data_IF_812590233749
#
_entry.id   IF_812590233749
#
_cell.length_a   1.000
_cell.length_b   1.000
_cell.length_c   1.000
_cell.angle_alpha   90.00
_cell.angle_beta   90.00
_cell.angle_gamma   90.00
#
_symmetry.space_group_name_H-M   'P 1'
#
loop_
_entity.id
_entity.type
_entity.pdbx_description
1 polymer ?
#
# COMPACT_ATOMS: atom_id res chain seq x y z
N UNK A 1 -2.24 21.16 -17.69
CA UNK A 1 -1.07 21.57 -17.00
C UNK A 1 -0.17 20.84 -16.22
N UNK A 2 0.37 19.01 -16.73
CA UNK A 2 0.65 18.03 -15.85
C UNK A 2 1.60 17.32 -17.49
N UNK A 3 0.80 17.45 -18.93
CA UNK A 3 0.71 16.84 -20.12
C UNK A 3 2.28 16.31 -20.49
N UNK A 4 3.34 17.69 -20.06
CA UNK A 4 4.81 17.04 -20.60
C UNK A 4 5.48 16.58 -19.24
N UNK A 5 4.58 16.30 -17.92
CA UNK A 5 5.15 15.26 -16.90
C UNK A 5 5.72 13.83 -17.48
N UNK A 6 4.92 13.56 -18.31
CA UNK A 6 4.95 11.93 -18.63
C UNK A 6 6.36 11.99 -19.54
N UNK A 7 6.88 12.65 -20.21
CA UNK A 7 7.44 12.60 -21.09
C UNK A 7 9.27 13.25 -20.85
N UNK A 8 8.89 13.44 -19.56
CA UNK A 8 10.02 14.49 -18.87
C UNK A 8 11.18 13.33 -18.40
N UNK A 9 12.47 13.18 -19.19
CA UNK A 9 13.26 12.40 -18.94
C UNK A 9 13.38 11.83 -17.60
N UNK A 10 13.50 13.12 -16.64
CA UNK A 10 13.94 12.74 -15.19
C UNK A 10 12.73 13.19 -14.16
N UNK A 11 11.90 13.50 -14.48
CA UNK A 11 11.03 14.28 -13.31
C UNK A 11 10.08 12.54 -13.36
N UNK A 12 9.53 12.06 -14.51
CA UNK A 12 8.50 10.73 -14.17
C UNK A 12 9.75 9.83 -13.76
N UNK A 13 10.64 9.50 -13.92
CA UNK A 13 11.84 8.41 -13.19
C UNK A 13 11.93 8.84 -11.78
N UNK A 14 11.96 10.33 -11.31
CA UNK A 14 11.90 10.90 -9.90
C UNK A 14 10.38 10.43 -9.29
N UNK A 15 9.26 10.67 -9.13
CA UNK A 15 8.58 10.43 -8.97
C UNK A 15 8.06 8.57 -8.82
N UNK A 16 8.84 8.21 -9.98
CA UNK A 16 8.82 6.03 -10.16
C UNK A 16 9.56 6.21 -8.64
N UNK A 17 10.44 6.31 -8.54
CA UNK A 17 11.51 6.16 -7.47
C UNK A 17 11.33 6.48 -6.06
N UNK A 18 10.74 7.77 -5.83
CA UNK A 18 10.07 8.21 -4.41
C UNK A 18 8.14 6.91 -4.33
N UNK A 19 7.66 6.85 -5.43
CA UNK A 19 6.88 6.24 -5.52
C UNK A 19 7.12 4.60 -4.94
N UNK A 20 8.67 3.94 -5.49
CA UNK A 20 8.93 2.76 -4.62
C UNK A 20 9.19 2.87 -3.81
N UNK A 21 10.32 3.75 -3.34
CA UNK A 21 10.08 3.73 -1.59
C UNK A 21 8.78 3.96 -0.75
N UNK A 22 8.17 4.40 -1.46
CA UNK A 22 6.95 4.61 -0.52
C UNK A 22 6.19 3.17 -0.45
N UNK A 23 6.49 2.50 -1.84
CA UNK A 23 5.46 1.24 -1.64
C UNK A 23 6.36 0.66 -0.88
N UNK A 24 7.97 0.12 -0.61
CA UNK A 24 9.10 -0.58 0.39
C UNK A 24 8.53 0.07 1.87
N UNK A 25 8.48 1.51 2.25
CA UNK A 25 7.84 1.56 3.09
C UNK A 25 6.88 1.25 3.87
N UNK A 26 5.35 0.98 3.07
CA UNK A 26 3.91 0.51 3.19
C UNK A 26 4.24 -0.91 3.42
N UNK A 27 4.65 -1.24 2.30
CA UNK A 27 4.02 -2.76 2.26
C UNK A 27 5.30 -3.72 3.63
N UNK A 28 6.73 -3.33 3.47
CA UNK A 28 7.68 -3.62 4.29
C UNK A 28 7.18 -3.49 6.02
N UNK A 29 6.87 -2.39 6.19
CA UNK A 29 6.16 -1.91 7.31
C UNK A 29 4.82 -2.76 7.74
N UNK A 30 3.86 -3.37 6.73
CA UNK A 30 2.94 -4.12 7.06
C UNK A 30 3.53 -5.48 6.98
N UNK A 31 4.40 -5.75 6.26
CA UNK A 31 4.86 -7.45 6.41
C UNK A 31 5.64 -7.60 7.53
N UNK A 32 6.41 -6.26 8.23
CA UNK A 32 6.91 -6.94 8.99
C UNK A 32 6.06 -6.95 10.64
N UNK A 33 5.04 -6.28 10.62
CA UNK A 33 3.75 -5.82 12.02
C UNK A 33 3.40 -7.00 11.70
N UNK A 34 2.61 -7.83 10.46
CA UNK A 34 1.78 -9.00 10.66
C UNK A 34 2.68 -9.62 10.42
N UNK A 35 3.68 -10.47 10.21
CA UNK A 35 4.44 -11.51 10.82
C UNK A 35 4.13 -11.85 12.49
N UNK A 36 3.76 -11.06 13.04
CA UNK A 36 3.55 -10.67 14.28
C UNK A 36 2.13 -11.58 14.99
N UNK A 37 1.22 -11.13 13.91
CA UNK A 37 0.07 -12.30 13.80
C UNK A 37 0.13 -13.75 13.65
N UNK A 38 1.09 -14.17 12.87
CA UNK A 38 1.27 -15.58 12.56
C UNK A 38 2.35 -16.25 13.51
N UNK A 39 2.65 -15.41 14.32
CA UNK A 39 3.48 -15.99 15.69
C UNK A 39 5.13 -15.48 15.65
N UNK A 40 5.86 -14.82 14.44
CA UNK A 40 6.83 -14.46 14.39
C UNK A 40 7.04 -13.43 15.03
N UNK A 41 8.47 -12.86 16.28
CA UNK A 41 8.36 -12.35 17.14
C UNK A 41 7.42 -12.05 18.20
N UNK A 42 7.03 -12.89 18.97
CA UNK A 42 5.90 -12.95 19.95
C UNK A 42 5.99 -12.22 21.07
N UNK A 43 7.35 -12.30 21.37
CA UNK A 43 8.06 -11.56 22.45
C UNK A 43 8.40 -9.74 22.69
N UNK A 44 8.10 -9.43 21.26
CA UNK A 44 7.59 -8.03 20.69
C UNK A 44 6.44 -7.13 21.30
N UNK A 45 6.51 -6.66 22.31
CA UNK A 45 5.18 -5.65 22.23
C UNK A 45 4.15 -5.69 20.87
N UNK A 46 3.31 -5.72 20.50
CA UNK A 46 2.31 -5.55 19.39
C UNK A 46 1.78 -3.74 19.33
N UNK A 47 2.04 -3.35 20.41
CA UNK A 47 1.90 -2.08 20.02
C UNK A 47 2.86 -1.49 19.69
N UNK A 48 4.25 -1.38 20.11
CA UNK A 48 5.54 -1.14 20.09
C UNK A 48 5.83 -1.14 18.71
N UNK A 49 5.44 -2.47 18.43
CA UNK A 49 6.19 -3.48 16.76
C UNK A 49 5.28 -2.19 16.05
N UNK A 50 3.81 -2.17 16.33
CA UNK A 50 2.77 -1.32 15.37
C UNK A 50 3.18 0.59 15.44
N UNK A 51 3.49 0.61 16.28
CA UNK A 51 4.44 2.02 16.01
C UNK A 51 5.91 2.12 15.13
N UNK A 52 6.40 1.42 15.29
CA UNK A 52 7.89 0.91 14.76
C UNK A 52 7.34 0.99 13.38
N UNK A 53 6.50 0.35 13.12
CA UNK A 53 7.09 -0.59 11.43
C UNK A 53 5.50 0.33 10.57
N UNK A 54 4.12 0.40 11.43
CA UNK A 54 3.56 1.14 10.80
C UNK A 54 3.58 2.73 11.01
N UNK A 55 4.13 3.34 11.53
CA UNK A 55 4.51 4.57 11.58
C UNK A 55 4.87 5.41 10.19
N UNK A 56 6.51 4.40 9.93
CA UNK A 56 6.71 4.77 8.10
C UNK A 56 5.64 4.02 7.57
N UNK A 57 5.16 3.40 7.80
CA UNK A 57 4.27 2.50 6.53
C UNK A 57 2.99 3.71 5.97
N UNK A 58 2.68 4.76 6.88
CA UNK A 58 1.59 5.23 6.67
C UNK A 58 1.98 6.94 5.81
N UNK A 59 3.63 6.95 6.58
CA UNK A 59 4.40 8.27 5.29
C UNK A 59 4.37 7.25 4.38
N UNK A 60 4.82 6.39 4.12
CA UNK A 60 4.79 5.64 2.94
C UNK A 60 3.57 5.53 1.92
N UNK A 61 2.52 5.39 2.61
CA UNK A 61 1.32 5.69 1.70
C UNK A 61 1.15 6.71 1.08
N UNK A 62 1.41 7.79 1.80
CA UNK A 62 1.36 9.21 1.64
C UNK A 62 1.94 9.56 0.70
N UNK A 63 3.60 9.20 0.64
CA UNK A 63 4.38 9.09 -0.35
C UNK A 63 3.81 8.47 -1.76
N UNK A 64 3.00 7.56 -1.64
CA UNK A 64 2.89 6.82 -2.81
C UNK A 64 1.55 7.47 -3.20
N UNK A 65 0.57 8.22 -2.37
CA UNK A 65 -0.46 9.04 -3.02
C UNK A 65 -0.31 9.66 -3.74
N UNK A 66 1.30 11.12 -2.85
CA UNK A 66 1.01 12.04 -3.27
C UNK A 66 1.79 12.11 -4.94
N UNK A 67 3.05 11.07 -5.20
CA UNK A 67 3.18 10.27 -6.26
C UNK A 67 2.54 10.14 -7.11
N UNK A 68 1.49 8.98 -6.97
CA UNK A 68 0.41 8.18 -7.93
C UNK A 68 -0.29 9.06 -8.33
N UNK A 69 -0.91 10.35 -7.61
CA UNK A 69 -1.84 10.89 -7.61
C UNK A 69 -1.12 12.28 -8.89
N UNK A 70 0.13 12.78 -8.99
CA UNK A 70 1.18 13.81 -9.27
C UNK A 70 1.46 13.05 -11.20
N UNK A 71 1.44 11.23 -11.51
CA UNK A 71 1.88 10.99 -12.12
C UNK A 71 0.31 10.24 -12.82
N UNK A 72 -1.33 10.38 -11.91
CA UNK A 72 -2.50 10.65 -12.50
C UNK A 72 -2.82 11.80 -13.22
N UNK A 73 -2.62 12.84 -12.42
CA UNK A 73 -2.72 13.97 -13.40
C UNK A 73 -2.42 14.25 -14.88
N UNK A 74 -1.00 13.17 -14.97
CA UNK A 74 -0.33 13.26 -16.43
C UNK A 74 -1.23 13.12 -17.61
N UNK A 75 -1.68 12.12 -17.32
CA UNK A 75 -2.31 10.95 -18.14
C UNK A 75 -3.66 10.65 -17.38
N UNK A 76 -4.83 11.17 -16.78
CA UNK A 76 -5.72 10.55 -16.32
C UNK A 76 -6.47 10.09 -17.35
N UNK A 77 -6.88 10.19 -18.25
CA UNK A 77 -7.54 9.27 -19.28
C UNK A 77 -7.30 7.78 -20.13
N UNK A 78 -5.96 7.98 -20.32
CA UNK A 78 -5.12 6.63 -20.38
C UNK A 78 -5.58 5.54 -19.23
N UNK A 79 -5.01 6.16 -18.42
CA UNK A 79 -5.05 5.68 -16.40
C UNK A 79 -6.47 5.07 -16.71
N UNK A 80 -7.39 5.75 -16.66
CA UNK A 80 -8.99 5.81 -16.27
C UNK A 80 -9.24 4.02 -17.71
N UNK A 81 -9.14 4.16 -18.40
CA UNK A 81 -8.91 3.45 -19.61
C UNK A 81 -8.59 1.90 -19.24
N UNK A 82 -7.11 2.23 -18.26
CA UNK A 82 -6.60 0.51 -18.11
C UNK A 82 -7.13 0.07 -17.12
N UNK A 83 -8.01 -1.45 -17.38
CA UNK A 83 -7.99 -2.04 -16.28
C UNK A 83 -7.51 -2.73 -15.50
N UNK A 84 -6.14 -2.44 -15.43
CA UNK A 84 -4.74 -2.60 -14.21
C UNK A 84 -4.71 -1.37 -13.51
N UNK A 85 -4.91 -0.58 -13.79
CA UNK A 85 -5.59 0.40 -12.67
C UNK A 85 -6.89 0.56 -12.38
N UNK A 86 -7.53 0.55 -12.87
CA UNK A 86 -8.89 -0.01 -12.25
C UNK A 86 -9.15 -0.37 -10.75
N UNK A 87 -8.63 -1.77 -11.29
CA UNK A 87 -8.60 -3.02 -10.24
C UNK A 87 -7.71 -2.47 -9.16
N UNK A 88 -6.04 -1.93 -9.30
CA UNK A 88 -5.58 -1.08 -8.36
C UNK A 88 -6.07 -0.17 -7.78
N UNK A 89 -7.22 0.64 -8.18
CA UNK A 89 -7.78 1.86 -6.94
C UNK A 89 -9.18 1.21 -6.23
N UNK A 90 -9.64 -0.16 -6.64
CA UNK A 90 -10.35 -0.87 -5.89
C UNK A 90 -9.44 -1.69 -4.96
N UNK A 91 -8.65 -2.41 -5.28
CA UNK A 91 -7.77 -3.19 -4.40
C UNK A 91 -7.12 -2.17 -3.13
N UNK A 92 -6.99 -0.87 -3.49
CA UNK A 92 -6.56 0.01 -2.55
C UNK A 92 -7.49 0.34 -1.20
N UNK A 93 -8.79 0.85 -2.14
CA UNK A 93 -9.81 0.90 -1.52
C UNK A 93 -10.24 -0.32 -0.48
N UNK A 94 -10.02 -1.60 -1.14
CA UNK A 94 -10.72 -2.93 -0.17
C UNK A 94 -9.83 -2.90 1.15
N UNK A 95 -8.21 -2.77 0.65
CA UNK A 95 -7.15 -2.26 1.61
C UNK A 95 -7.50 -1.54 2.92
N UNK A 96 -7.73 -0.30 2.34
CA UNK A 96 -8.35 0.79 3.37
C UNK A 96 -9.53 0.34 4.59
N UNK A 97 -10.68 -0.35 3.58
CA UNK A 97 -11.57 -0.98 4.52
C UNK A 97 -11.04 -1.94 5.66
N UNK A 98 -10.77 -3.03 5.04
CA UNK A 98 -9.91 -4.13 5.93
C UNK A 98 -9.16 -3.65 7.26
N UNK A 99 -8.27 -2.59 6.72
CA UNK A 99 -7.48 -2.25 8.12
C UNK A 99 -8.87 -1.11 8.73
N UNK A 100 -9.64 -0.31 8.37
CA UNK A 100 -10.70 0.13 9.07
C UNK A 100 -11.15 -1.12 9.99
N UNK A 101 -12.09 -1.80 9.17
CA UNK A 101 -12.22 -3.00 10.22
C UNK A 101 -11.79 -4.02 11.20
N UNK A 102 -10.25 -3.94 10.59
CA UNK A 102 -9.03 -4.23 11.66
C UNK A 102 -9.37 -3.25 13.07
N UNK A 103 -9.05 -1.81 12.89
CA UNK A 103 -9.36 -1.40 13.85
C UNK A 103 -10.48 -1.29 14.73
N UNK A 104 -11.69 -0.98 13.96
CA UNK A 104 -13.02 -1.50 14.63
C UNK A 104 -13.25 -2.48 15.44
N UNK A 105 -12.70 -3.64 15.09
CA UNK A 105 -13.02 -4.78 15.69
C UNK A 105 -11.83 -5.29 16.97
N UNK A 106 -11.30 -4.02 17.60
CA UNK A 106 -10.51 -4.45 18.59
C UNK A 106 -8.68 -4.23 18.18
N UNK A 107 -8.56 -4.30 17.23
CA UNK A 107 -7.31 -3.93 16.79
C UNK A 107 -6.29 -4.63 17.03
N UNK A 108 -5.38 -4.49 18.04
CA UNK A 108 -3.74 -5.00 18.00
C UNK A 108 -4.42 -5.86 19.38
N UNK A 109 -5.20 -5.62 19.96
CA UNK A 109 -6.17 -6.72 21.01
C UNK A 109 -6.38 -8.10 20.64
N UNK A 110 -6.96 -7.94 18.95
CA UNK A 110 -7.63 -9.22 18.39
C UNK A 110 -6.45 -9.71 17.81
N UNK A 111 -5.13 -9.41 17.19
CA UNK A 111 -4.71 -9.79 16.06
C UNK A 111 -3.88 -11.04 16.18
N UNK A 112 -4.10 -11.62 17.05
CA UNK A 112 -3.60 -13.12 17.25
C UNK A 112 -5.00 -14.13 16.99
N UNK A 113 -5.80 -13.35 17.23
CA UNK A 113 -7.75 -13.89 16.62
C UNK A 113 -7.13 -14.55 15.21
N UNK A 114 -8.61 -15.82 14.87
CA UNK A 114 -8.17 -16.13 13.75
C UNK A 114 -8.76 -15.19 12.68
N UNK A 115 -9.36 -14.41 13.11
CA UNK A 115 -10.09 -13.43 12.70
C UNK A 115 -8.78 -12.27 11.75
N UNK A 116 -8.25 -11.68 13.25
CA UNK A 116 -7.39 -10.69 13.13
C UNK A 116 -5.95 -11.60 11.86
N UNK A 117 -5.39 -12.73 12.05
CA UNK A 117 -4.69 -13.01 11.12
C UNK A 117 -5.23 -13.45 9.76
N UNK A 118 -7.04 -13.47 9.34
CA UNK A 118 -7.50 -13.38 8.22
C UNK A 118 -7.14 -11.82 8.00
N UNK A 119 -7.59 -11.19 8.24
CA UNK A 119 -7.40 -9.60 8.17
C UNK A 119 -5.83 -9.05 7.89
N UNK A 120 -4.70 -9.85 8.59
CA UNK A 120 -3.61 -9.92 8.17
C UNK A 120 -3.42 -10.62 6.37
N UNK A 121 -3.65 -11.29 6.64
CA UNK A 121 -3.40 -12.00 5.43
C UNK A 121 -4.29 -11.44 4.00
N UNK A 122 -5.59 -11.39 4.47
CA UNK A 122 -5.88 -10.07 3.11
C UNK A 122 -5.24 -8.93 3.32
N UNK A 123 -4.70 -7.88 3.98
CA UNK A 123 -3.85 -6.68 4.00
C UNK A 123 -2.32 -7.33 2.92
N UNK A 124 -1.60 -7.90 3.48
CA UNK A 124 -0.98 -8.77 2.67
C UNK A 124 -1.28 -8.90 1.07
N UNK A 125 -2.21 -9.60 1.23
CA UNK A 125 -2.90 -10.14 0.13
C UNK A 125 -3.16 -8.89 -1.31
N UNK A 126 -4.31 -8.24 -0.79
CA UNK A 126 -4.50 -6.49 -1.28
C UNK A 126 -3.08 -5.69 -1.84
N UNK A 127 -2.34 -5.44 -0.78
CA UNK A 127 -1.05 -4.72 -0.84
C UNK A 127 -0.19 -5.74 -1.85
N UNK A 128 0.29 -6.58 -1.91
CA UNK A 128 1.03 -7.40 -2.86
C UNK A 128 0.08 -7.52 -4.54
N UNK A 129 -1.21 -7.63 -4.32
CA UNK A 129 -1.90 -6.79 -5.76
C UNK A 129 -1.92 -5.71 -6.09
N UNK A 130 -1.96 -4.87 -5.49
CA UNK A 130 -2.04 -3.51 -6.01
C UNK A 130 -0.46 -2.93 -6.35
N UNK A 131 0.56 -4.02 -5.74
CA UNK A 131 1.84 -3.68 -6.82
C UNK A 131 1.97 -4.36 -7.95
N UNK A 132 1.04 -5.81 -7.89
CA UNK A 132 1.38 -6.33 -9.51
C UNK A 132 0.59 -5.82 -10.51
N UNK A 133 -0.70 -4.82 -9.86
CA UNK A 133 -1.46 -3.93 -10.75
C UNK A 133 -0.15 -2.77 -10.92
N UNK A 134 0.24 -2.17 -9.88
CA UNK A 134 1.36 -1.17 -10.58
C UNK A 134 2.29 -2.07 -11.65
N UNK A 135 2.77 -2.64 -11.65
CA UNK A 135 3.46 -3.01 -12.26
C UNK A 135 3.17 -3.25 -14.10
N UNK A 136 1.81 -4.05 -13.82
CA UNK A 136 1.19 -4.37 -15.65
C UNK A 136 0.79 -2.74 -15.56
N UNK A 137 0.14 -2.16 -15.42
CA UNK A 137 -0.13 -0.58 -16.15
C UNK A 137 0.63 -0.40 -17.25
N UNK A 138 2.01 -0.73 -16.90
CA UNK A 138 2.76 0.07 -18.28
C UNK A 138 2.85 -1.53 -19.44
N UNK A 139 1.94 -2.23 -19.23
CA UNK A 139 1.78 -3.83 -20.29
C UNK A 139 0.42 -3.82 -20.55
N UNK A 140 -0.51 -3.42 -19.99
CA UNK A 140 -2.04 -3.67 -19.95
C UNK A 140 -2.73 -2.52 -21.25
#
# INVERSE_FOLDING_TARGET
>A
MFSGLVSHPWAYPALEVVHIVGIAMLFGGLLVFELRAFGLGRDLPAALLARLTLTPALAGFGLCAATGLTMFAGQPGELLANPAFRLKLLLIALAGLNALLFHLLGGTATLESRRGKLQCLMSLGFWLAVIICGRWIAYA
#
